data_IF_806343273371
#
_entry.id   IF_806343273371
#
_cell.length_a   1.000
_cell.length_b   1.000
_cell.length_c   1.000
_cell.angle_alpha   90.00
_cell.angle_beta   90.00
_cell.angle_gamma   90.00
#
_symmetry.space_group_name_H-M   'P 1'
#
loop_
_entity.id
_entity.type
_entity.pdbx_description
1 polymer ?
#
# COMPACT_ATOMS: atom_id res chain seq x y z
N UNK A 1 -15.76 -28.28 -6.06
CA UNK A 1 -16.75 -27.73 -6.76
C UNK A 1 -16.66 -26.19 -7.11
N UNK A 2 -17.02 -25.61 -6.01
CA UNK A 2 -16.90 -24.16 -5.89
C UNK A 2 -15.55 -23.56 -6.67
N UNK A 3 -14.45 -24.19 -5.73
CA UNK A 3 -12.42 -23.88 -6.33
C UNK A 3 -13.06 -23.80 -7.47
N UNK A 4 -13.29 -24.91 -8.34
CA UNK A 4 -13.14 -24.71 -10.42
C UNK A 4 -13.56 -24.18 -10.46
N UNK A 5 -15.15 -23.76 -10.51
CA UNK A 5 -15.71 -22.39 -10.97
C UNK A 5 -14.91 -21.38 -11.09
N UNK A 6 -14.53 -20.69 -9.49
CA UNK A 6 -13.78 -19.68 -9.43
C UNK A 6 -12.52 -19.54 -10.81
N UNK A 7 -11.90 -20.54 -10.49
CA UNK A 7 -10.53 -20.42 -11.76
C UNK A 7 -11.22 -20.20 -12.86
N UNK A 8 -12.07 -21.12 -13.25
CA UNK A 8 -13.35 -20.81 -14.54
C UNK A 8 -13.17 -20.09 -14.90
N UNK A 9 -14.05 -19.25 -14.33
CA UNK A 9 -14.07 -17.65 -14.27
C UNK A 9 -13.02 -16.84 -14.20
N UNK A 10 -12.22 -16.61 -13.47
CA UNK A 10 -10.81 -16.27 -13.74
C UNK A 10 -10.01 -16.18 -14.54
N UNK A 11 -10.03 -17.40 -15.61
CA UNK A 11 -9.51 -17.83 -16.78
C UNK A 11 -10.49 -16.86 -18.47
N UNK A 12 -11.67 -16.69 -17.87
CA UNK A 12 -12.41 -16.54 -19.22
C UNK A 12 -12.19 -14.94 -19.88
N UNK A 13 -11.50 -13.87 -18.96
CA UNK A 13 -11.72 -12.66 -18.97
C UNK A 13 -10.59 -11.60 -18.63
N UNK A 14 -9.86 -10.68 -18.92
CA UNK A 14 -8.86 -9.95 -17.95
C UNK A 14 -9.95 -8.98 -17.05
N UNK A 15 -11.17 -8.48 -17.69
CA UNK A 15 -12.06 -7.71 -17.26
C UNK A 15 -12.93 -8.53 -15.96
N UNK A 16 -13.37 -9.51 -15.97
CA UNK A 16 -13.45 -10.31 -14.75
C UNK A 16 -12.40 -10.85 -13.78
N UNK A 17 -11.26 -10.92 -14.32
CA UNK A 17 -10.03 -10.62 -12.76
C UNK A 17 -10.32 -9.72 -12.34
N UNK A 18 -10.24 -8.12 -12.47
CA UNK A 18 -9.97 -6.88 -12.30
C UNK A 18 -11.11 -7.22 -11.40
N UNK A 19 -12.73 -7.60 -11.92
CA UNK A 19 -13.49 -7.10 -10.59
C UNK A 19 -13.55 -7.88 -9.57
N UNK A 20 -13.26 -8.92 -10.16
CA UNK A 20 -12.96 -10.06 -8.94
C UNK A 20 -12.13 -9.76 -8.29
N UNK A 21 -10.87 -9.24 -8.20
CA UNK A 21 -9.90 -8.52 -7.33
C UNK A 21 -10.59 -7.15 -6.74
N UNK A 22 -10.87 -6.46 -7.22
CA UNK A 22 -11.70 -5.19 -6.72
C UNK A 22 -12.25 -5.26 -5.74
N UNK A 23 -13.38 -6.44 -6.02
CA UNK A 23 -14.34 -6.99 -5.00
C UNK A 23 -13.98 -7.42 -3.76
N UNK A 24 -12.17 -8.38 -3.98
CA UNK A 24 -12.14 -9.42 -2.68
C UNK A 24 -11.63 -8.30 -2.01
N UNK A 25 -10.63 -7.12 -2.23
CA UNK A 25 -9.70 -6.34 -2.04
C UNK A 25 -10.71 -5.05 -1.47
N UNK A 26 -11.94 -4.86 -1.39
CA UNK A 26 -13.16 -4.11 -0.93
C UNK A 26 -13.55 -4.97 0.09
N UNK A 27 -13.90 -5.85 -0.33
CA UNK A 27 -13.89 -6.94 0.96
C UNK A 27 -13.16 -7.36 1.91
N UNK A 28 -12.04 -7.33 1.73
CA UNK A 28 -10.83 -7.42 2.96
C UNK A 28 -10.86 -6.36 3.63
N UNK A 29 -10.30 -4.93 3.02
CA UNK A 29 -10.39 -3.67 3.28
C UNK A 29 -11.66 -3.29 4.40
N UNK A 30 -13.26 -3.39 4.09
CA UNK A 30 -13.88 -3.67 4.66
C UNK A 30 -13.69 -4.37 6.42
N UNK A 31 -13.33 -5.64 5.88
CA UNK A 31 -13.07 -6.57 7.20
C UNK A 31 -12.43 -6.54 8.31
N UNK A 32 -11.40 -5.62 8.04
CA UNK A 32 -10.20 -5.74 8.66
C UNK A 32 -10.22 -4.13 9.00
N UNK A 33 -11.11 -3.64 9.68
CA UNK A 33 -10.97 -1.89 10.45
C UNK A 33 -10.10 -1.87 11.64
N UNK A 34 -9.43 -2.95 11.86
CA UNK A 34 -8.42 -2.54 12.85
C UNK A 34 -7.18 -1.92 12.22
N UNK A 35 -6.97 -0.68 13.03
CA UNK A 35 -5.74 0.82 12.56
C UNK A 35 -4.64 -0.05 12.80
N UNK A 36 -4.56 -1.50 13.20
CA UNK A 36 -3.42 -2.20 13.77
C UNK A 36 -2.52 -2.58 12.74
N UNK A 37 -3.19 -2.91 11.34
CA UNK A 37 -2.25 -2.98 9.97
C UNK A 37 -2.34 -2.88 9.23
N UNK A 38 -1.01 -2.14 9.00
CA UNK A 38 -1.07 -0.58 7.95
C UNK A 38 -0.48 -0.83 6.62
N UNK A 39 0.27 -1.97 6.93
CA UNK A 39 1.07 -2.56 5.82
C UNK A 39 0.83 -4.23 5.35
N UNK A 40 0.77 -4.27 3.89
CA UNK A 40 0.27 -5.38 3.42
C UNK A 40 1.71 -5.84 2.26
N UNK A 41 2.67 -6.19 3.20
CA UNK A 41 3.83 -6.87 2.86
C UNK A 41 4.44 -8.10 3.24
N UNK A 42 5.21 -8.63 2.83
CA UNK A 42 5.65 -9.78 3.14
C UNK A 42 7.22 -9.62 4.42
N UNK A 43 7.34 -7.72 4.17
CA UNK A 43 8.76 -7.13 5.59
C UNK A 43 10.16 -7.84 4.24
N UNK A 44 11.36 -6.81 5.40
CA UNK A 44 12.55 -7.51 4.78
C UNK A 44 13.25 -6.99 5.60
N UNK A 45 14.39 -8.20 6.04
CA UNK A 45 15.47 -8.05 6.69
C UNK A 45 16.52 -8.42 6.19
N UNK A 46 17.86 -7.43 6.30
CA UNK A 46 19.45 -7.21 6.07
C UNK A 46 19.59 -7.08 7.34
N UNK A 47 20.79 -8.27 7.95
CA UNK A 47 21.84 -7.85 8.67
C UNK A 47 22.83 -6.47 8.25
N UNK A 48 22.93 -5.52 9.75
CA UNK A 48 23.24 -4.30 9.72
C UNK A 48 22.38 -3.07 8.88
N UNK A 49 21.25 -3.86 8.80
CA UNK A 49 19.89 -2.32 8.08
C UNK A 49 19.18 -2.21 9.11
N UNK A 50 19.31 -1.33 9.72
CA UNK A 50 18.05 -0.96 11.11
C UNK A 50 17.90 0.57 10.53
N UNK A 51 17.16 0.97 10.29
CA UNK A 51 16.34 2.67 10.22
C UNK A 51 15.47 2.99 11.90
N UNK A 52 15.88 4.17 12.19
CA UNK A 52 15.28 4.65 13.06
C UNK A 52 13.85 4.80 13.16
N UNK A 53 13.02 3.77 14.06
CA UNK A 53 11.66 3.98 13.98
C UNK A 53 10.80 4.20 15.25
N UNK A 54 10.18 5.34 15.10
CA UNK A 54 9.29 5.39 16.34
C UNK A 54 8.77 4.53 17.24
N UNK A 55 8.45 4.21 18.11
CA UNK A 55 7.87 3.51 19.03
C UNK A 55 6.29 2.52 18.60
N UNK A 56 5.80 3.17 17.51
CA UNK A 56 4.76 2.45 17.02
C UNK A 56 4.97 2.22 15.85
N UNK A 57 5.83 2.07 15.05
CA UNK A 57 6.27 1.14 13.48
C UNK A 57 7.13 0.65 14.49
N UNK A 58 7.35 0.09 15.45
CA UNK A 58 8.48 -1.10 15.86
C UNK A 58 7.84 -2.79 15.78
N UNK A 59 6.32 -2.52 15.85
CA UNK A 59 5.43 -3.67 15.56
C UNK A 59 5.65 -4.16 13.87
N UNK A 60 5.96 -3.32 13.16
CA UNK A 60 5.84 -2.98 11.58
C UNK A 60 6.92 -2.79 11.14
N UNK A 61 8.00 -2.79 12.14
CA UNK A 61 9.75 -3.04 11.60
C UNK A 61 9.89 -3.52 10.36
N UNK A 62 9.32 -4.44 10.01
CA UNK A 62 10.19 -5.30 8.64
C UNK A 62 9.19 -5.07 7.42
N UNK A 63 7.90 -4.92 7.60
CA UNK A 63 7.21 -4.07 6.68
C UNK A 63 7.75 -2.82 6.11
N UNK A 64 8.14 -1.94 7.05
CA UNK A 64 8.73 -0.77 6.80
C UNK A 64 10.11 -0.51 6.49
N UNK A 65 10.85 -1.76 6.49
CA UNK A 65 12.32 -1.93 6.29
C UNK A 65 12.12 -2.07 4.78
N UNK A 66 11.47 -3.23 4.13
CA UNK A 66 10.90 -3.39 2.79
C UNK A 66 10.37 -1.84 2.04
N UNK A 67 10.31 -1.18 2.59
CA UNK A 67 9.63 0.47 2.05
C UNK A 67 10.70 1.70 1.95
N UNK A 68 11.07 1.16 3.25
CA UNK A 68 12.18 2.30 3.17
C UNK A 68 13.76 1.63 2.05
N UNK A 69 13.86 0.25 2.23
CA UNK A 69 15.25 -0.43 1.16
C UNK A 69 14.63 0.01 0.21
N UNK A 70 13.78 -0.43 -0.77
CA UNK A 70 13.08 -0.29 -1.99
C UNK A 70 12.80 1.36 -2.31
N UNK A 71 12.59 2.22 -1.31
CA UNK A 71 12.25 3.78 -1.58
C UNK A 71 14.18 4.03 -1.92
N UNK A 72 15.17 4.11 -1.30
CA UNK A 72 16.12 4.84 -1.02
C UNK A 72 17.19 4.12 -1.89
N UNK A 73 16.74 2.99 -2.42
CA UNK A 73 17.59 2.64 -4.17
C UNK A 73 18.27 3.52 -5.03
N UNK A 74 17.72 5.11 -5.24
CA UNK A 74 17.74 6.29 -5.83
C UNK A 74 17.58 7.34 -4.88
N UNK A 75 17.98 8.61 -4.70
CA UNK A 75 17.82 9.88 -3.93
C UNK A 75 16.43 10.48 -4.57
N UNK A 76 15.41 10.75 -3.59
CA UNK A 76 14.09 10.38 -3.79
C UNK A 76 13.51 12.04 -3.09
N UNK A 77 15.07 12.69 -2.52
CA UNK A 77 14.93 13.77 -1.71
C UNK A 77 14.58 15.23 -2.68
N UNK A 78 13.03 16.01 -1.96
CA UNK A 78 12.10 16.98 -2.59
C UNK A 78 11.43 16.56 -3.85
N UNK A 79 12.01 15.26 -4.10
CA UNK A 79 11.00 14.40 -5.69
C UNK A 79 9.41 14.24 -5.49
N UNK A 80 8.40 13.97 -6.26
CA UNK A 80 7.36 13.66 -6.32
C UNK A 80 7.07 12.70 -6.57
N UNK A 81 6.33 11.98 -5.38
CA UNK A 81 6.27 10.24 -5.81
C UNK A 81 4.54 9.77 -6.01
N UNK A 82 4.99 8.47 -6.87
CA UNK A 82 3.46 7.69 -6.98
C UNK A 82 3.82 6.81 -6.50
N UNK A 83 2.88 5.99 -5.38
CA UNK A 83 2.82 4.38 -5.10
C UNK A 83 1.43 4.10 -6.02
N UNK A 84 2.13 2.77 -6.74
CA UNK A 84 0.69 2.43 -7.32
C UNK A 84 0.59 0.71 -6.56
N UNK A 85 -0.86 0.65 -6.25
CA UNK A 85 -1.30 -0.41 -5.67
C UNK A 85 -1.08 -0.50 -3.96
N UNK A 86 -1.19 1.24 -3.57
CA UNK A 86 -0.45 1.41 -2.14
C UNK A 86 -1.75 1.03 -1.22
N UNK A 87 -3.03 0.12 -1.37
CA UNK A 87 -3.79 -0.67 -0.39
C UNK A 87 -3.78 0.42 0.81
N UNK A 88 -3.56 0.50 2.36
CA UNK A 88 -3.93 0.49 3.40
C UNK A 88 -3.03 2.04 3.70
N UNK A 89 -1.96 2.06 2.68
CA UNK A 89 -1.59 3.60 2.74
C UNK A 89 -0.33 3.77 3.52
N UNK A 90 -0.14 2.73 4.39
CA UNK A 90 0.78 2.70 5.45
C UNK A 90 2.78 3.31 4.66
N UNK A 91 2.84 2.76 3.52
CA UNK A 91 3.99 2.66 2.09
C UNK A 91 3.98 4.27 2.38
N UNK A 92 3.35 5.01 1.61
CA UNK A 92 3.41 6.35 1.31
C UNK A 92 3.53 7.17 2.13
N UNK A 93 2.67 6.93 3.45
CA UNK A 93 3.07 7.74 4.39
C UNK A 93 4.47 7.54 5.23
N UNK A 94 5.03 6.39 5.37
CA UNK A 94 5.65 6.59 6.05
C UNK A 94 6.92 7.26 5.22
N UNK A 95 7.13 6.78 3.81
CA UNK A 95 8.29 7.34 2.63
C UNK A 95 7.63 8.79 2.93
N UNK A 96 6.74 9.63 2.86
CA UNK A 96 6.36 11.08 2.89
C UNK A 96 7.26 11.60 4.12
N UNK A 97 6.56 10.71 5.24
CA UNK A 97 7.14 11.18 6.85
C UNK A 97 8.73 11.30 7.05
N UNK A 98 9.17 10.59 6.35
CA UNK A 98 10.19 10.01 6.85
C UNK A 98 11.60 10.31 5.44
N UNK A 99 11.11 9.81 4.04
CA UNK A 99 12.32 10.19 3.76
C UNK A 99 12.71 11.37 2.07
N UNK A 100 12.21 12.67 3.35
CA UNK A 100 12.45 13.89 2.89
C UNK A 100 11.43 14.12 1.65
N UNK A 101 10.86 13.44 0.83
CA UNK A 101 9.81 13.96 -0.14
C UNK A 101 9.30 15.25 -0.36
N UNK A 102 8.75 15.60 -1.70
CA UNK A 102 7.80 16.75 -1.90
C UNK A 102 6.49 16.44 -1.73
N UNK A 103 6.09 15.10 -2.64
CA UNK A 103 4.64 14.76 -1.84
C UNK A 103 5.01 13.18 -2.66
N UNK A 104 4.20 12.84 -1.73
CA UNK A 104 3.63 11.58 -2.21
C UNK A 104 2.21 11.12 -2.49
N UNK A 105 1.75 10.43 -3.51
CA UNK A 105 0.37 10.45 -4.07
C UNK A 105 0.42 8.65 -3.93
N UNK A 106 -0.29 8.23 -3.35
CA UNK A 106 -0.64 6.72 -2.71
C UNK A 106 -2.26 6.43 -3.92
N UNK A 107 -1.79 5.89 -5.11
CA UNK A 107 -3.15 5.19 -6.37
C UNK A 107 -3.54 3.54 -5.72
N UNK A 108 -4.47 3.20 -6.12
CA UNK A 108 -5.11 1.96 -5.45
C UNK A 108 -6.43 1.99 -5.87
N UNK A 109 -6.89 0.69 -6.73
CA UNK A 109 -8.16 0.43 -7.43
C UNK A 109 -9.11 0.33 -6.68
N UNK A 110 -8.99 0.45 -5.06
CA UNK A 110 -10.00 0.13 -4.25
C UNK A 110 -10.89 0.94 -3.39
N UNK A 111 -11.37 1.78 -3.69
CA UNK A 111 -12.30 3.07 -2.77
C UNK A 111 -12.20 3.14 -0.95
N UNK A 112 -12.38 1.64 -1.22
CA UNK A 112 -12.40 1.44 0.59
C UNK A 112 -11.11 1.37 1.19
N UNK A 113 -9.94 0.75 0.10
CA UNK A 113 -8.68 1.32 0.43
C UNK A 113 -8.46 2.35 0.75
N UNK A 114 -8.33 3.79 -0.36
CA UNK A 114 -8.35 4.85 -0.36
C UNK A 114 -8.92 5.45 0.91
N UNK A 115 -10.25 5.48 0.94
CA UNK A 115 -11.08 6.24 2.22
C UNK A 115 -10.30 5.86 3.36
N UNK A 116 -9.70 4.29 3.95
CA UNK A 116 -9.43 3.89 4.72
C UNK A 116 -8.02 5.05 5.12
N UNK A 117 -7.15 4.90 3.95
CA UNK A 117 -5.90 5.31 3.67
C UNK A 117 -6.34 7.66 3.92
N UNK A 118 -6.92 7.82 3.75
CA UNK A 118 -7.28 9.00 3.79
C UNK A 118 -7.41 9.57 5.13
N UNK A 119 -8.56 8.36 5.46
CA UNK A 119 -8.59 8.86 7.18
C UNK A 119 -8.02 8.67 8.28
N UNK A 120 -6.75 7.62 7.79
CA UNK A 120 -5.59 7.47 8.58
C UNK A 120 -4.32 8.24 8.69
N UNK A 121 -4.55 8.42 7.68
CA UNK A 121 -2.64 9.24 7.26
C UNK A 121 -3.15 10.65 6.52
N UNK A 122 -2.80 11.71 7.96
CA UNK A 122 -3.00 13.47 7.75
C UNK A 122 -1.41 13.79 7.51
N UNK A 123 -0.93 13.93 6.34
CA UNK A 123 0.68 14.30 6.35
C UNK A 123 0.48 15.43 5.43
N UNK A 124 0.97 16.09 5.59
CA UNK A 124 1.15 17.68 4.65
C UNK A 124 1.93 16.69 3.32
N UNK A 125 1.82 17.13 2.43
CA UNK A 125 1.94 16.23 0.88
C UNK A 125 1.77 14.78 0.00
N UNK A 126 1.03 14.25 1.54
CA UNK A 126 0.70 12.90 1.01
C UNK A 126 -1.04 13.01 0.75
N UNK A 127 -1.72 12.05 -0.71
CA UNK A 127 -2.68 12.21 -1.12
C UNK A 127 -2.88 10.54 -1.30
N UNK A 128 -4.20 10.39 -0.86
CA UNK A 128 -4.45 9.09 -1.44
C UNK A 128 -5.50 9.21 -2.69
N UNK A 129 -5.96 8.38 -3.72
CA UNK A 129 -6.44 8.55 -5.17
C UNK A 129 -6.92 6.95 -5.11
N UNK A 130 -8.44 7.05 -5.75
CA UNK A 130 -9.02 6.18 -6.64
C UNK A 130 -8.68 5.88 -7.71
N UNK A 131 -7.74 4.78 -8.64
CA UNK A 131 -7.85 4.78 -10.06
C UNK A 131 -6.78 3.73 -10.48
N UNK A 132 -7.35 3.38 -11.65
CA UNK A 132 -6.56 2.09 -12.27
C UNK A 132 -5.36 2.28 -12.95
N UNK A 133 -4.22 1.77 -12.93
CA UNK A 133 -2.68 2.10 -13.42
C UNK A 133 -2.43 1.68 -14.65
N UNK A 134 -3.47 0.98 -15.02
CA UNK A 134 -3.94 0.68 -16.72
C UNK A 134 -4.29 1.49 -17.74
N UNK A 135 -4.96 2.78 -16.71
CA UNK A 135 -5.97 3.39 -17.44
C UNK A 135 -5.28 4.90 -17.50
#
# INVERSE_FOLDING_TARGET
MIQNIIVWLIRFSPSSKKWFWKFWYNLFAKKSKSHEFRFMNYGYHEVGFYPELSKRDEDERYPIHLYHHTATQVNISNMDLLEVGSGRGGGASYIQKHLNTKTVTGLDISSNAVDLSNSSFDTPGLTYIEGDSEN
#
